data_IF_461813628229
#
_entry.id   IF_461813628229
#
_cell.length_a   1.000
_cell.length_b   1.000
_cell.length_c   1.000
_cell.angle_alpha   90.00
_cell.angle_beta   90.00
_cell.angle_gamma   90.00
#
_symmetry.space_group_name_H-M   'P 1'
#
loop_
_entity.id
_entity.type
_entity.pdbx_description
1 polymer ?
#
# COMPACT_ATOMS: atom_id res chain seq x y z
N UNK A 1 26.60 10.80 -55.17
CA UNK A 1 25.67 9.82 -54.32
C UNK A 1 25.79 9.47 -53.24
N UNK A 2 25.61 10.08 -52.56
CA UNK A 2 24.09 10.03 -51.96
C UNK A 2 24.05 8.77 -50.87
N UNK A 3 24.15 9.29 -49.65
CA UNK A 3 23.46 8.66 -48.10
C UNK A 3 24.55 7.08 -47.71
N UNK A 4 24.10 7.46 -46.69
CA UNK A 4 23.81 7.36 -45.04
C UNK A 4 23.98 6.59 -43.93
N UNK A 5 24.03 7.31 -43.30
CA UNK A 5 24.09 7.21 -41.66
C UNK A 5 24.54 5.44 -40.76
N UNK A 6 25.52 5.45 -39.80
CA UNK A 6 25.03 5.94 -38.53
C UNK A 6 23.93 4.62 -38.13
N UNK A 7 24.37 3.76 -37.43
CA UNK A 7 23.34 3.23 -36.16
C UNK A 7 23.79 3.16 -34.66
N UNK A 8 23.84 4.14 -34.06
CA UNK A 8 24.11 3.80 -32.82
C UNK A 8 23.13 2.50 -32.15
N UNK A 9 23.60 1.71 -31.74
CA UNK A 9 22.65 0.62 -31.30
C UNK A 9 22.69 1.18 -29.35
N UNK A 10 21.71 1.48 -29.21
CA UNK A 10 20.72 2.61 -28.32
C UNK A 10 19.99 0.90 -27.86
N UNK A 11 20.50 0.14 -26.90
CA UNK A 11 19.62 -0.82 -26.20
C UNK A 11 18.24 0.21 -25.09
N UNK A 12 18.37 0.99 -25.27
CA UNK A 12 16.98 1.69 -24.98
C UNK A 12 15.97 0.33 -24.13
N UNK A 13 16.32 0.28 -23.06
CA UNK A 13 15.40 -0.96 -22.11
C UNK A 13 14.12 -0.37 -21.61
N UNK A 14 12.71 -1.16 -22.19
CA UNK A 14 11.45 -0.51 -22.69
C UNK A 14 11.14 -0.38 -20.84
N UNK A 15 11.12 0.46 -20.19
CA UNK A 15 10.85 0.72 -18.82
C UNK A 15 8.96 0.94 -19.26
N UNK A 16 8.49 -0.04 -19.52
CA UNK A 16 6.98 0.39 -19.04
C UNK A 16 6.43 0.22 -17.92
N UNK A 17 6.55 1.55 -17.73
CA UNK A 17 6.14 1.71 -16.30
C UNK A 17 4.65 1.57 -16.12
N UNK A 18 4.46 0.31 -15.71
CA UNK A 18 3.08 0.17 -15.06
C UNK A 18 3.21 0.98 -13.32
N UNK A 19 3.11 1.89 -13.24
CA UNK A 19 2.63 2.24 -11.85
C UNK A 19 1.24 1.57 -11.59
N UNK A 20 1.37 0.40 -10.70
CA UNK A 20 0.22 -0.42 -9.97
C UNK A 20 -0.65 0.64 -9.63
N UNK A 21 -1.25 1.85 -10.28
CA UNK A 21 -2.73 2.24 -9.91
C UNK A 21 -3.02 1.42 -8.62
N UNK A 22 -3.12 1.63 -7.59
CA UNK A 22 -4.44 1.31 -5.85
C UNK A 22 -5.48 1.49 -6.84
N UNK A 23 -5.84 -0.49 -6.55
CA UNK A 23 -7.15 -0.50 -7.28
C UNK A 23 -8.24 0.78 -6.52
N UNK A 24 -9.36 0.90 -7.53
CA UNK A 24 -10.50 1.99 -7.18
C UNK A 24 -11.52 1.46 -6.18
N UNK A 25 -11.69 0.36 -6.14
CA UNK A 25 -12.30 -0.22 -5.00
C UNK A 25 -10.95 -0.24 -3.49
N UNK A 26 -10.18 -0.58 -3.07
CA UNK A 26 -9.22 -0.12 -2.44
C UNK A 26 -9.43 1.55 -1.73
N UNK A 27 -8.83 2.34 -3.02
CA UNK A 27 -8.88 3.59 -2.52
C UNK A 27 -10.43 4.03 -1.82
N UNK A 28 -11.34 3.48 -2.16
CA UNK A 28 -13.06 3.98 -1.87
C UNK A 28 -13.30 3.12 -0.54
N UNK A 29 -12.41 2.06 -0.45
CA UNK A 29 -12.39 1.29 1.23
C UNK A 29 -11.48 2.03 2.32
N UNK A 30 -10.47 3.08 2.12
CA UNK A 30 -9.30 3.83 2.76
C UNK A 30 -10.34 5.17 3.04
N UNK A 31 -10.73 5.45 2.20
CA UNK A 31 -11.25 6.77 2.07
C UNK A 31 -12.68 7.04 2.97
N UNK A 32 -13.44 5.20 3.15
CA UNK A 32 -14.70 5.34 4.04
C UNK A 32 -13.95 4.98 5.47
N UNK A 33 -12.83 4.10 5.55
CA UNK A 33 -12.42 3.94 7.01
C UNK A 33 -11.26 5.29 7.38
N UNK A 34 -11.08 6.11 6.58
CA UNK A 34 -10.19 7.82 6.73
C UNK A 34 -11.88 8.98 7.07
N UNK A 35 -12.77 8.66 6.86
CA UNK A 35 -13.95 9.05 7.27
C UNK A 35 -14.75 8.57 8.52
N UNK A 36 -14.08 7.50 8.76
CA UNK A 36 -14.85 6.50 10.16
C UNK A 36 -14.25 7.04 10.91
N UNK A 37 -12.65 7.30 10.80
CA UNK A 37 -11.81 7.45 11.99
C UNK A 37 -11.91 9.19 12.06
N UNK A 38 -11.94 9.84 11.46
CA UNK A 38 -12.28 11.45 11.30
C UNK A 38 -13.57 11.69 12.23
N UNK A 39 -14.66 10.70 12.16
CA UNK A 39 -15.55 10.90 12.80
C UNK A 39 -15.59 10.53 14.10
N UNK A 40 -14.89 8.99 14.47
CA UNK A 40 -14.55 8.96 15.95
C UNK A 40 -14.20 10.38 16.61
N UNK A 41 -13.14 10.74 16.08
CA UNK A 41 -12.38 12.08 16.44
C UNK A 41 -13.52 13.18 16.54
N UNK A 42 -14.10 13.37 15.87
CA UNK A 42 -14.98 14.57 16.52
C UNK A 42 -16.33 14.00 17.57
N UNK A 43 -17.04 13.00 17.49
CA UNK A 43 -17.73 12.40 18.57
C UNK A 43 -16.98 12.24 19.87
N UNK A 44 -15.50 11.95 19.84
CA UNK A 44 -14.82 11.62 20.95
C UNK A 44 -14.50 12.73 21.97
N UNK A 45 -14.14 13.87 20.58
CA UNK A 45 -14.22 15.46 21.43
C UNK A 45 -15.16 16.26 21.69
N UNK A 46 -16.75 15.59 20.77
CA UNK A 46 -17.86 16.28 21.56
C UNK A 46 -18.07 15.79 23.23
N UNK A 47 -17.79 14.25 22.83
CA UNK A 47 -18.08 13.70 24.46
C UNK A 47 -17.66 13.90 25.39
N UNK A 48 -16.11 14.74 25.05
CA UNK A 48 -15.13 15.37 26.53
C UNK A 48 -15.67 17.15 26.52
N UNK A 49 -17.32 17.17 25.94
CA UNK A 49 -16.99 18.37 26.19
C UNK A 49 -16.81 19.66 25.55
N UNK A 50 -16.35 19.09 24.01
CA UNK A 50 -16.63 20.34 23.08
C UNK A 50 -17.57 20.60 22.33
N UNK A 51 -18.05 21.58 22.56
CA UNK A 51 -19.11 22.02 22.21
C UNK A 51 -18.45 23.34 20.58
N UNK A 52 -17.56 22.95 19.90
CA UNK A 52 -17.06 24.28 19.28
C UNK A 52 -18.49 24.07 17.86
N UNK A 53 -18.86 25.09 17.69
CA UNK A 53 -19.99 25.13 16.13
C UNK A 53 -19.66 23.96 15.14
N UNK A 54 -18.44 23.57 14.92
CA UNK A 54 -17.96 22.91 13.82
C UNK A 54 -18.40 21.06 14.24
N UNK A 55 -17.87 21.13 15.68
CA UNK A 55 -18.18 19.68 16.12
C UNK A 55 -19.31 19.05 16.46
N UNK A 56 -20.22 20.17 16.78
CA UNK A 56 -21.90 20.21 16.80
C UNK A 56 -22.49 19.89 15.74
N UNK A 57 -21.64 20.69 14.86
CA UNK A 57 -22.45 20.81 13.35
C UNK A 57 -22.25 19.08 12.23
N UNK A 58 -20.89 18.49 13.11
CA UNK A 58 -20.42 16.90 12.42
C UNK A 58 -21.37 15.94 13.40
N UNK A 59 -21.23 16.70 14.51
CA UNK A 59 -22.38 15.23 15.45
C UNK A 59 -23.82 15.31 14.68
N UNK A 60 -24.30 16.36 14.26
CA UNK A 60 -25.73 16.69 14.08
C UNK A 60 -25.76 15.72 12.95
N UNK A 61 -24.63 15.91 11.89
CA UNK A 61 -24.61 15.09 10.68
C UNK A 61 -24.81 13.74 10.69
N UNK A 62 -23.90 13.46 12.10
CA UNK A 62 -23.52 11.62 12.09
C UNK A 62 -24.62 11.11 12.32
N UNK A 63 -25.87 11.94 13.02
CA UNK A 63 -27.22 11.31 13.67
C UNK A 63 -27.88 11.81 13.05
N UNK A 64 -28.28 12.46 11.76
CA UNK A 64 -29.07 13.09 11.03
C UNK A 64 -30.16 12.33 10.52
N UNK A 65 -29.49 10.68 10.09
CA UNK A 65 -30.56 9.66 10.18
C UNK A 65 -31.12 8.81 10.88
N UNK A 66 -31.02 9.01 12.21
CA UNK A 66 -31.17 8.39 13.63
C UNK A 66 -32.27 8.71 14.07
N UNK A 67 -33.07 10.18 14.12
CA UNK A 67 -33.46 10.76 14.77
C UNK A 67 -32.96 11.08 16.21
N UNK A 68 -32.18 11.08 16.59
CA UNK A 68 -31.36 11.17 17.82
C UNK A 68 -31.18 12.88 17.80
N UNK A 69 -31.69 13.53 19.03
CA UNK A 69 -31.26 14.40 19.53
C UNK A 69 -30.31 15.07 20.66
N UNK A 70 -29.45 15.85 20.24
CA UNK A 70 -28.12 15.93 20.99
C UNK A 70 -28.49 16.35 22.84
N UNK A 71 -29.76 16.73 22.95
CA UNK A 71 -30.31 17.33 24.04
C UNK A 71 -31.09 15.99 24.91
N UNK A 72 -31.25 15.02 24.67
CA UNK A 72 -31.48 13.61 24.94
C UNK A 72 -30.84 13.69 25.95
N UNK A 73 -31.72 13.05 26.93
CA UNK A 73 -30.34 12.68 28.01
C UNK A 73 -29.46 11.00 27.98
N UNK A 74 -29.58 10.21 26.87
CA UNK A 74 -29.12 9.13 26.64
C UNK A 74 -28.09 9.12 25.63
N UNK A 75 -28.16 10.67 25.05
CA UNK A 75 -26.95 11.04 24.09
C UNK A 75 -25.61 10.59 24.18
N UNK A 76 -24.96 10.17 25.67
CA UNK A 76 -23.25 9.66 25.92
C UNK A 76 -23.81 8.44 25.63
N UNK A 77 -24.69 7.52 26.10
CA UNK A 77 -24.91 6.13 25.23
C UNK A 77 -24.79 6.09 23.62
N UNK A 78 -26.05 6.58 22.99
CA UNK A 78 -25.41 6.61 21.80
C UNK A 78 -24.48 7.19 21.10
N UNK A 79 -24.01 8.01 21.70
CA UNK A 79 -22.39 8.54 20.91
C UNK A 79 -21.51 7.43 21.16
N UNK A 80 -21.81 6.36 22.38
CA UNK A 80 -20.67 5.27 22.35
C UNK A 80 -21.21 4.20 21.51
N UNK A 81 -22.50 3.65 21.16
CA UNK A 81 -23.02 2.91 20.35
C UNK A 81 -22.60 3.26 19.14
N UNK A 82 -22.42 4.59 18.30
CA UNK A 82 -21.96 5.12 17.55
C UNK A 82 -20.90 4.94 17.47
N UNK A 83 -19.75 4.94 18.26
CA UNK A 83 -18.41 4.97 17.92
C UNK A 83 -18.03 3.84 17.40
N UNK A 84 -19.01 2.57 18.66
CA UNK A 84 -18.54 1.33 18.38
C UNK A 84 -18.70 0.74 16.90
N UNK A 85 -19.88 1.27 16.09
CA UNK A 85 -20.29 0.59 14.78
C UNK A 85 -19.17 1.32 13.86
N UNK A 86 -18.48 2.53 14.28
CA UNK A 86 -17.46 3.12 13.12
C UNK A 86 -16.31 2.31 13.39
N UNK A 87 -15.73 1.38 14.31
CA UNK A 87 -15.00 1.15 14.76
C UNK A 87 -15.00 -0.73 13.89
N UNK A 88 -16.69 -1.57 14.29
CA UNK A 88 -16.81 -1.92 13.28
C UNK A 88 -16.72 -1.86 11.89
N UNK A 89 -17.21 -0.93 11.30
CA UNK A 89 -16.96 -0.12 9.80
C UNK A 89 -15.25 -0.76 9.31
N UNK A 90 -14.65 0.14 10.55
CA UNK A 90 -13.25 0.40 10.60
C UNK A 90 -12.29 -0.95 10.24
N UNK A 91 -12.77 -2.35 11.24
CA UNK A 91 -12.11 -3.54 11.20
C UNK A 91 -13.06 -4.46 9.81
N UNK A 92 -13.65 -4.20 9.28
CA UNK A 92 -14.33 -4.78 8.70
C UNK A 92 -13.76 -4.32 7.01
N UNK A 93 -13.39 -3.28 7.35
CA UNK A 93 -12.87 -2.47 5.56
C UNK A 93 -11.20 -2.61 5.99
N UNK A 94 -10.92 -2.92 6.94
CA UNK A 94 -9.58 -3.48 6.97
C UNK A 94 -9.23 -4.66 6.21
N UNK A 95 -10.30 -5.86 6.43
CA UNK A 95 -9.54 -7.13 6.54
C UNK A 95 -9.68 -7.53 5.15
N UNK A 96 -10.22 -7.04 4.07
CA UNK A 96 -10.32 -7.41 2.23
C UNK A 96 -8.87 -6.27 1.48
N UNK A 97 -8.30 -5.26 2.29
CA UNK A 97 -7.27 -4.30 1.84
C UNK A 97 -6.03 -5.62 2.26
N UNK A 98 -5.90 -6.03 3.63
CA UNK A 98 -5.08 -6.94 4.25
C UNK A 98 -4.78 -8.03 3.44
N UNK A 99 -5.84 -8.70 3.00
CA UNK A 99 -5.82 -9.99 2.22
C UNK A 99 -5.83 -9.62 0.71
N UNK A 100 -5.53 -8.64 0.34
CA UNK A 100 -5.38 -8.41 -1.35
C UNK A 100 -3.78 -7.77 -1.18
N UNK A 101 -3.46 -6.99 -0.20
CA UNK A 101 -1.93 -6.91 0.27
C UNK A 101 -1.23 -8.02 0.16
N UNK A 102 -1.39 -9.25 0.61
CA UNK A 102 -0.76 -10.25 1.16
C UNK A 102 -0.81 -11.48 0.19
N UNK A 103 -1.91 -11.31 -0.28
CA UNK A 103 -1.96 -12.23 -2.06
C UNK A 103 -1.17 -11.65 -3.08
N UNK A 104 -1.19 -9.61 -2.88
CA UNK A 104 0.11 -9.32 -4.25
C UNK A 104 1.74 -9.51 -3.86
N UNK A 105 1.55 -9.20 -2.29
CA UNK A 105 3.34 -9.97 -1.76
C UNK A 105 3.35 -11.17 -1.85
N UNK A 106 2.83 -12.24 -1.91
CA UNK A 106 2.90 -13.71 -2.80
C UNK A 106 2.96 -14.01 -3.84
N UNK A 107 2.71 -13.07 -4.49
CA UNK A 107 2.52 -13.60 -6.04
C UNK A 107 4.00 -13.14 -6.43
N UNK A 108 3.98 -11.48 -6.08
CA UNK A 108 5.53 -10.82 -6.45
C UNK A 108 6.78 -11.76 -6.27
N UNK A 109 6.49 -11.75 -4.87
CA UNK A 109 7.36 -13.28 -4.34
C UNK A 109 7.73 -14.29 -4.90
N UNK A 110 6.60 -15.08 -5.45
CA UNK A 110 6.78 -16.14 -6.27
C UNK A 110 7.39 -15.96 -7.59
N UNK A 111 6.91 -14.99 -7.93
CA UNK A 111 7.58 -14.23 -9.50
C UNK A 111 8.74 -13.68 -9.12
N UNK A 112 9.27 -13.53 -8.57
CA UNK A 112 10.62 -13.36 -8.19
C UNK A 112 11.67 -14.58 -8.06
N UNK A 113 11.05 -15.44 -7.01
CA UNK A 113 11.76 -16.57 -6.93
C UNK A 113 11.82 -17.48 -8.26
N UNK A 114 10.60 -17.81 -9.08
CA UNK A 114 10.70 -18.37 -10.03
C UNK A 114 11.99 -17.33 -11.31
N UNK A 115 12.01 -16.27 -11.34
CA UNK A 115 13.03 -15.70 -12.44
C UNK A 115 14.29 -16.32 -11.59
N UNK A 116 14.70 -16.37 -10.62
CA UNK A 116 15.66 -16.42 -9.76
C UNK A 116 16.37 -17.97 -10.35
N UNK A 117 15.33 -18.54 -9.70
CA UNK A 117 15.31 -20.44 -10.02
C UNK A 117 16.06 -20.61 -11.70
N UNK A 118 14.91 -19.66 -12.20
CA UNK A 118 15.39 -19.90 -13.61
C UNK A 118 17.15 -19.53 -14.32
N UNK A 119 17.39 -18.41 -13.65
CA UNK A 119 18.47 -17.90 -13.51
C UNK A 119 19.69 -18.64 -13.50
N UNK A 120 19.56 -19.13 -11.81
CA UNK A 120 20.48 -20.18 -11.22
C UNK A 120 20.62 -21.59 -12.05
N UNK A 121 19.35 -21.94 -12.87
CA UNK A 121 19.62 -22.84 -13.75
C UNK A 121 20.17 -22.77 -15.00
N UNK A 122 20.22 -21.38 -15.16
CA UNK A 122 20.70 -21.16 -16.60
C UNK A 122 22.43 -20.71 -16.46
N UNK A 123 22.87 -20.62 -15.12
CA UNK A 123 23.71 -20.54 -15.01
C UNK A 123 24.64 -21.75 -14.96
N UNK A 124 24.45 -22.85 -14.36
CA UNK A 124 24.46 -23.80 -14.27
C UNK A 124 24.76 -24.97 -15.41
N UNK A 125 23.62 -24.81 -16.55
CA UNK A 125 24.24 -25.18 -17.96
C UNK A 125 24.51 -24.15 -18.21
N UNK A 126 24.96 -23.03 -18.31
CA UNK A 126 26.04 -22.73 -19.21
C UNK A 126 27.56 -23.89 -18.64
N UNK A 127 28.36 -24.35 -19.01
CA UNK A 127 29.61 -24.89 -19.35
C UNK A 127 30.05 -23.88 -18.85
N UNK A 128 31.07 -23.55 -17.65
CA UNK A 128 32.11 -22.53 -17.41
C UNK A 128 32.89 -22.61 -18.70
N UNK A 129 33.20 -21.60 -19.99
CA UNK A 129 34.06 -21.44 -20.44
C UNK A 129 35.73 -20.97 -19.58
N UNK A 130 35.71 -22.37 -19.59
CA UNK A 130 37.16 -21.61 -18.36
C UNK A 130 37.88 -20.55 -19.61
N UNK A 131 38.12 -19.18 -18.43
CA UNK A 131 38.53 -18.53 -19.12
C UNK A 131 40.55 -19.08 -18.56
N UNK A 132 40.93 -19.32 -19.90
CA UNK A 132 42.40 -19.45 -19.88
C UNK A 132 42.81 -17.87 -19.47
N UNK A 133 42.30 -17.64 -18.48
CA UNK A 133 43.23 -16.11 -18.13
C UNK A 133 44.12 -16.38 -16.77
N UNK A 134 45.56 -16.00 -17.29
CA UNK A 134 46.38 -16.06 -16.58
C UNK A 134 46.66 -16.22 -14.74
N UNK A 135 46.01 -17.18 -13.97
CA UNK A 135 45.60 -16.86 -12.18
C UNK A 135 46.68 -16.03 -11.59
N UNK A 136 45.68 -15.15 -10.92
CA UNK A 136 46.56 -13.82 -10.54
C UNK A 136 47.22 -14.91 -9.09
N UNK A 137 48.62 -14.24 -8.92
CA UNK A 137 49.73 -14.59 -8.19
C UNK A 137 49.24 -13.78 -6.82
N UNK A 138 49.05 -14.90 -5.95
CA UNK A 138 48.62 -14.92 -4.39
C UNK A 138 49.77 -13.56 -3.70
N UNK A 139 50.33 -12.64 -4.19
CA UNK A 139 51.31 -12.07 -3.76
C UNK A 139 50.96 -10.43 -3.41
N UNK A 140 49.77 -10.15 -3.67
CA UNK A 140 49.16 -8.96 -3.49
C UNK A 140 48.24 -8.90 -2.28
N UNK A 141 47.75 -9.89 -1.53
CA UNK A 141 46.84 -10.05 -1.06
C UNK A 141 47.17 -9.56 0.72
N UNK A 142 48.58 -8.83 0.80
CA UNK A 142 48.21 -8.09 2.23
C UNK A 142 48.17 -6.48 1.95
N UNK A 143 47.68 -5.55 1.42
CA UNK A 143 47.45 -4.10 2.21
C UNK A 143 45.87 -3.59 2.30
N UNK A 144 46.12 -3.72 4.19
CA UNK A 144 45.35 -2.62 4.50
C UNK A 144 43.74 -3.45 4.85
#
# INVERSE_FOLDING_TARGET
>A
MQHLMAEAGSTAGRATGQSSAIPAWRRRIEERIAKARALIGSLICFRSGNNMPRIVRTVRMAFARTNVSLSQPDITQKLTERIDDLKQIIAAGGKPIRRYTERSTRFNQNCLFQSDQKRLYESLEQPMVSGTGPAPNHADTVAF
#
